data_IF_491990398420
#
_entry.id   IF_491990398420
#
_cell.length_a   1.000
_cell.length_b   1.000
_cell.length_c   1.000
_cell.angle_alpha   90.00
_cell.angle_beta   90.00
_cell.angle_gamma   90.00
#
_symmetry.space_group_name_H-M   'P 1'
#
loop_
_entity.id
_entity.type
_entity.pdbx_description
1 polymer ?
#
# COMPACT_ATOMS: atom_id res chain seq x y z
N UNK A 1 52.17 -12.58 -6.14
CA UNK A 1 52.07 -12.44 -7.58
C UNK A 1 50.35 -13.50 -8.39
N UNK A 2 49.70 -12.68 -9.14
CA UNK A 2 48.96 -12.91 -10.30
C UNK A 2 47.99 -14.60 -10.00
N UNK A 3 46.69 -14.81 -10.63
CA UNK A 3 46.05 -13.67 -11.59
C UNK A 3 44.11 -14.49 -10.82
N UNK A 4 43.31 -13.53 -10.82
CA UNK A 4 41.72 -13.80 -11.27
C UNK A 4 41.21 -15.11 -12.28
N UNK A 5 40.18 -15.79 -11.82
CA UNK A 5 39.08 -15.68 -12.63
C UNK A 5 38.57 -17.78 -12.66
N UNK A 6 37.77 -18.32 -13.69
CA UNK A 6 35.90 -17.85 -12.80
C UNK A 6 35.82 -19.25 -13.09
N UNK A 7 35.11 -20.13 -12.19
CA UNK A 7 34.45 -21.46 -12.14
C UNK A 7 33.30 -20.91 -11.86
N UNK A 8 31.95 -21.09 -13.17
CA UNK A 8 31.04 -21.68 -13.37
C UNK A 8 30.17 -22.37 -12.18
N UNK A 9 28.76 -21.66 -12.34
CA UNK A 9 27.56 -22.61 -12.58
C UNK A 9 27.24 -23.97 -12.96
N UNK A 10 27.40 -24.47 -12.04
CA UNK A 10 26.33 -25.88 -12.56
C UNK A 10 25.43 -26.68 -10.98
N UNK A 11 24.13 -26.33 -11.95
CA UNK A 11 22.67 -27.20 -11.46
C UNK A 11 22.37 -27.34 -10.13
N UNK A 12 21.47 -26.53 -9.99
CA UNK A 12 19.83 -26.33 -9.15
C UNK A 12 18.99 -26.95 -10.35
N UNK A 13 18.68 -28.36 -10.90
CA UNK A 13 17.58 -28.57 -11.25
C UNK A 13 17.56 -30.31 -10.20
N UNK A 14 16.53 -30.29 -9.74
CA UNK A 14 16.00 -31.67 -9.20
C UNK A 14 15.67 -31.25 -7.47
N UNK A 15 14.69 -30.88 -7.42
CA UNK A 15 13.62 -31.46 -5.81
C UNK A 15 12.46 -31.12 -6.62
N UNK A 16 11.77 -32.03 -7.76
CA UNK A 16 10.26 -31.96 -7.69
C UNK A 16 9.71 -32.86 -6.48
N UNK A 17 9.57 -32.71 -5.30
CA UNK A 17 8.37 -33.38 -4.38
C UNK A 17 7.26 -33.78 -4.72
N UNK A 18 7.00 -34.61 -5.21
CA UNK A 18 5.82 -35.24 -5.57
C UNK A 18 4.62 -35.23 -4.11
N UNK A 19 3.42 -34.39 -4.54
CA UNK A 19 2.48 -34.52 -3.35
C UNK A 19 1.33 -34.99 -3.59
N UNK A 20 1.54 -36.35 -3.67
CA UNK A 20 0.45 -37.28 -3.80
C UNK A 20 -0.49 -37.40 -2.37
N UNK A 21 -1.71 -37.22 -2.89
CA UNK A 21 -2.59 -36.98 -1.76
C UNK A 21 -3.29 -38.47 -1.98
N UNK A 22 -3.46 -39.47 -0.39
CA UNK A 22 -4.00 -40.46 -0.30
C UNK A 22 -5.47 -39.79 0.77
N UNK A 23 -6.68 -40.40 0.25
CA UNK A 23 -7.64 -40.12 0.73
C UNK A 23 -7.66 -40.84 2.42
N UNK A 24 -7.89 -39.86 3.40
CA UNK A 24 -7.92 -40.55 4.96
C UNK A 24 -9.40 -41.36 5.02
N UNK A 25 -9.28 -42.48 5.33
CA UNK A 25 -10.20 -43.63 5.82
C UNK A 25 -9.49 -43.84 7.23
N UNK A 26 -10.19 -43.80 7.89
CA UNK A 26 -9.48 -44.50 9.74
C UNK A 26 -9.39 -43.39 10.71
N UNK A 27 -10.39 -43.68 11.89
CA UNK A 27 -10.08 -42.59 13.13
C UNK A 27 -9.46 -43.56 13.87
N UNK A 28 -8.45 -43.03 14.62
CA UNK A 28 -7.85 -43.83 15.35
C UNK A 28 -7.99 -42.20 17.09
N UNK A 29 -7.00 -42.47 18.32
CA UNK A 29 -6.83 -41.27 19.18
C UNK A 29 -6.41 -40.50 18.89
N UNK A 30 -5.64 -40.61 17.55
CA UNK A 30 -4.76 -40.29 17.12
C UNK A 30 -5.29 -38.87 16.16
N UNK A 31 -6.38 -39.24 15.50
CA UNK A 31 -7.07 -38.24 14.81
C UNK A 31 -8.05 -37.24 15.65
N UNK A 32 -8.09 -37.76 17.02
CA UNK A 32 -8.80 -36.24 17.82
C UNK A 32 -7.68 -35.34 18.15
N UNK A 33 -6.36 -35.78 18.32
CA UNK A 33 -5.67 -34.35 18.30
C UNK A 33 -5.37 -33.96 17.37
N UNK A 34 -5.27 -34.57 15.60
CA UNK A 34 -5.26 -33.84 14.51
C UNK A 34 -6.39 -33.87 14.32
N UNK A 35 -7.70 -33.91 14.63
CA UNK A 35 -8.93 -32.94 14.75
C UNK A 35 -8.46 -31.44 15.33
N UNK A 36 -8.27 -31.78 17.13
CA UNK A 36 -8.03 -30.32 17.51
C UNK A 36 -6.84 -29.62 17.22
N UNK A 37 -5.84 -29.98 16.41
CA UNK A 37 -4.75 -29.13 16.36
C UNK A 37 -5.26 -28.30 14.44
N UNK A 38 -6.58 -29.03 13.92
CA UNK A 38 -7.01 -28.41 12.57
C UNK A 38 -7.80 -27.34 12.69
N UNK A 39 -8.42 -27.57 14.04
CA UNK A 39 -9.88 -26.54 14.19
C UNK A 39 -8.54 -25.27 15.52
N UNK A 40 -7.41 -25.12 15.77
CA UNK A 40 -6.97 -24.35 16.42
C UNK A 40 -7.13 -22.34 15.83
N UNK A 41 -7.66 -22.04 16.68
CA UNK A 41 -7.78 -20.55 16.28
C UNK A 41 -6.52 -20.21 16.71
N UNK A 42 -5.97 -18.92 15.41
CA UNK A 42 -4.55 -18.75 15.43
C UNK A 42 -4.37 -17.29 15.55
N UNK A 43 -5.89 -16.45 15.38
CA UNK A 43 -6.04 -14.91 15.77
C UNK A 43 -7.50 -15.06 15.80
N UNK A 44 -8.18 -13.59 16.15
CA UNK A 44 -9.01 -13.56 16.42
C UNK A 44 -9.60 -11.57 15.84
N UNK A 45 -10.56 -11.19 15.43
CA UNK A 45 -10.27 -9.19 14.87
C UNK A 45 -11.80 -9.78 15.18
N UNK A 46 -12.15 -8.91 16.46
CA UNK A 46 -13.80 -8.57 16.50
C UNK A 46 -14.39 -9.82 17.32
N UNK A 47 -13.85 -10.97 17.41
CA UNK A 47 -14.26 -12.47 17.72
C UNK A 47 -14.44 -13.06 16.87
N UNK A 48 -14.24 -12.84 15.58
CA UNK A 48 -13.95 -13.58 14.35
C UNK A 48 -12.82 -14.30 14.58
N UNK A 49 -12.84 -15.74 14.40
CA UNK A 49 -12.01 -16.56 14.21
C UNK A 49 -11.22 -16.85 13.17
N UNK A 50 -9.66 -16.40 13.49
CA UNK A 50 -8.74 -17.14 12.14
C UNK A 50 -8.24 -18.34 12.28
N UNK A 51 -8.63 -19.42 11.80
CA UNK A 51 -8.22 -20.80 12.04
C UNK A 51 -7.07 -21.01 10.95
N UNK A 52 -6.47 -21.89 12.04
CA UNK A 52 -4.90 -22.79 11.78
C UNK A 52 -4.66 -23.14 10.22
N UNK A 53 -5.30 -23.71 10.00
CA UNK A 53 -5.73 -24.45 8.98
C UNK A 53 -5.95 -23.31 7.51
N UNK A 54 -6.98 -22.77 7.27
CA UNK A 54 -6.98 -21.87 6.62
C UNK A 54 -5.71 -20.91 6.65
N UNK A 55 -4.84 -20.37 7.22
CA UNK A 55 -3.58 -19.81 7.19
C UNK A 55 -2.69 -20.61 6.36
N UNK A 56 -2.78 -22.29 7.04
CA UNK A 56 -1.63 -23.14 6.53
C UNK A 56 -1.72 -23.42 4.73
N UNK A 57 -3.03 -23.48 4.18
CA UNK A 57 -3.72 -23.65 3.31
C UNK A 57 -3.10 -22.82 2.18
N UNK A 58 -3.22 -21.21 2.51
CA UNK A 58 -2.81 -20.15 1.99
C UNK A 58 -1.44 -20.04 2.06
N UNK A 59 -0.58 -20.25 2.98
CA UNK A 59 0.99 -20.33 2.69
C UNK A 59 1.18 -21.48 1.90
N UNK A 60 0.83 -22.51 2.39
CA UNK A 60 1.51 -23.72 1.41
C UNK A 60 1.20 -23.30 -0.16
N UNK A 61 -0.04 -23.19 -0.36
CA UNK A 61 -0.43 -23.06 -1.65
C UNK A 61 0.63 -21.75 -2.29
N UNK A 62 0.40 -20.98 -1.53
CA UNK A 62 1.33 -20.13 -1.72
C UNK A 62 2.91 -19.58 -2.41
N UNK A 63 3.54 -20.82 -1.38
CA UNK A 63 4.75 -20.92 -1.28
C UNK A 63 5.23 -21.63 -2.77
N UNK A 64 4.11 -22.69 -2.89
CA UNK A 64 4.05 -23.56 -4.26
C UNK A 64 4.00 -22.99 -5.53
N UNK A 65 3.43 -21.93 -4.83
CA UNK A 65 3.40 -21.09 -6.23
C UNK A 65 4.54 -19.84 -6.96
N UNK A 66 5.19 -19.75 -5.65
CA UNK A 66 6.40 -18.62 -5.75
C UNK A 66 7.52 -19.63 -6.42
N UNK A 67 7.44 -20.82 -5.86
CA UNK A 67 8.61 -21.79 -6.38
C UNK A 67 8.55 -22.60 -7.68
N UNK A 68 7.53 -22.21 -8.05
CA UNK A 68 7.59 -22.40 -9.54
C UNK A 68 7.62 -21.23 -10.08
N UNK A 69 7.64 -20.11 -9.98
CA UNK A 69 7.87 -18.98 -10.63
C UNK A 69 9.01 -19.15 -11.80
N UNK A 70 9.15 -18.41 -12.83
CA UNK A 70 10.16 -18.33 -14.40
C UNK A 70 11.07 -17.76 -13.79
N UNK A 71 10.05 -16.32 -13.49
CA UNK A 71 10.94 -15.17 -13.91
C UNK A 71 11.64 -14.83 -12.89
N UNK A 72 13.06 -14.62 -13.09
CA UNK A 72 14.34 -14.22 -12.26
C UNK A 72 13.88 -13.09 -11.57
N UNK A 73 13.23 -12.09 -11.78
CA UNK A 73 12.94 -10.73 -10.88
C UNK A 73 12.20 -11.26 -9.38
N UNK A 74 11.32 -12.49 -9.69
CA UNK A 74 10.57 -13.45 -8.60
C UNK A 74 10.87 -14.36 -7.83
N UNK A 75 12.33 -15.15 -8.34
CA UNK A 75 12.57 -16.52 -7.63
C UNK A 75 13.73 -15.51 -6.78
N UNK A 76 14.29 -13.72 -6.57
CA UNK A 76 14.79 -14.36 -5.15
C UNK A 76 13.70 -13.98 -4.15
N UNK A 77 12.73 -13.71 -4.52
CA UNK A 77 10.86 -13.98 -3.66
C UNK A 77 11.20 -15.66 -3.08
N UNK A 78 11.32 -16.61 -3.84
CA UNK A 78 11.48 -17.50 -3.23
C UNK A 78 12.49 -18.49 -2.48
N UNK A 79 13.73 -17.53 -2.07
CA UNK A 79 14.86 -17.81 -1.54
C UNK A 79 14.53 -17.81 0.10
N UNK A 80 13.82 -16.74 0.42
CA UNK A 80 13.22 -17.09 2.05
C UNK A 80 12.57 -18.45 2.43
N UNK A 81 11.37 -18.85 1.09
CA UNK A 81 10.62 -19.92 0.94
C UNK A 81 11.42 -21.13 1.19
N UNK A 82 12.29 -21.14 0.00
CA UNK A 82 13.01 -22.14 0.02
C UNK A 82 14.05 -22.61 1.48
N UNK A 83 14.84 -21.41 1.69
CA UNK A 83 15.44 -21.76 3.32
C UNK A 83 14.59 -21.98 4.21
N UNK A 84 13.75 -21.79 3.99
CA UNK A 84 12.11 -22.18 5.56
C UNK A 84 11.89 -23.77 5.05
N UNK A 85 11.45 -23.80 4.11
CA UNK A 85 11.02 -25.58 3.97
C UNK A 85 12.55 -26.25 3.95
N UNK A 86 13.33 -25.68 3.39
CA UNK A 86 14.54 -26.26 3.62
C UNK A 86 15.65 -26.72 5.08
N UNK A 87 15.40 -26.02 5.52
CA UNK A 87 15.26 -26.18 7.23
C UNK A 87 14.93 -27.37 7.75
N UNK A 88 13.38 -26.94 7.67
CA UNK A 88 12.35 -28.62 7.91
C UNK A 88 13.25 -29.92 7.07
N UNK A 89 13.70 -29.51 5.94
CA UNK A 89 14.01 -31.08 5.47
C UNK A 89 15.25 -31.77 5.89
N UNK A 90 16.51 -30.26 6.33
CA UNK A 90 17.75 -30.55 6.39
C UNK A 90 17.39 -31.10 7.98
N UNK A 91 16.62 -30.84 8.93
CA UNK A 91 16.23 -31.16 10.11
C UNK A 91 15.60 -32.51 9.96
N UNK A 92 14.90 -33.12 9.06
CA UNK A 92 14.53 -34.44 9.37
C UNK A 92 15.71 -35.16 8.49
N UNK A 93 16.44 -34.54 7.54
CA UNK A 93 17.56 -35.65 6.83
C UNK A 93 18.73 -35.98 7.90
N UNK A 94 18.94 -34.92 8.81
CA UNK A 94 19.72 -35.20 10.34
C UNK A 94 19.51 -36.43 10.99
N UNK A 95 18.06 -36.51 11.32
CA UNK A 95 17.31 -37.53 12.32
C UNK A 95 17.22 -38.67 11.56
N UNK A 96 17.58 -38.87 10.23
CA UNK A 96 16.37 -39.84 9.73
C UNK A 96 18.45 -41.11 9.61
N UNK A 97 19.91 -40.61 10.09
CA UNK A 97 20.76 -41.56 9.87
C UNK A 97 21.11 -41.93 8.31
N UNK A 98 20.57 -41.16 7.00
CA UNK A 98 20.99 -41.45 5.96
C UNK A 98 19.43 -42.35 4.89
N UNK A 99 18.51 -42.65 6.24
CA UNK A 99 17.35 -43.09 5.12
C UNK A 99 16.14 -42.30 4.46
N UNK A 100 16.00 -42.33 3.41
CA UNK A 100 15.11 -41.62 2.48
C UNK A 100 13.69 -40.71 3.54
N UNK A 101 13.73 -39.69 3.26
CA UNK A 101 13.05 -39.36 4.29
C UNK A 101 11.24 -38.70 3.45
N UNK A 102 10.28 -38.73 3.99
CA UNK A 102 8.71 -38.26 3.42
C UNK A 102 8.44 -37.39 4.07
N UNK A 103 7.99 -36.41 3.90
CA UNK A 103 7.23 -34.62 4.40
C UNK A 103 6.66 -34.63 3.72
N UNK A 104 5.55 -35.29 4.27
CA UNK A 104 4.11 -35.10 4.43
C UNK A 104 3.67 -33.75 4.44
N UNK A 105 1.91 -32.88 3.83
CA UNK A 105 1.19 -31.71 4.47
C UNK A 105 1.44 -31.68 5.83
N UNK A 106 0.93 -32.51 6.20
CA UNK A 106 0.94 -32.27 7.79
C UNK A 106 2.36 -32.01 8.62
N UNK A 107 3.51 -32.63 8.17
CA UNK A 107 4.57 -32.45 8.76
C UNK A 107 4.75 -31.14 8.66
N UNK A 108 4.44 -30.62 7.17
CA UNK A 108 4.87 -29.14 7.28
C UNK A 108 3.86 -28.11 8.01
N UNK A 109 2.89 -28.39 8.47
CA UNK A 109 1.41 -27.53 9.12
C UNK A 109 2.06 -27.66 10.28
N UNK A 110 2.46 -28.70 10.54
CA UNK A 110 3.04 -28.74 12.29
C UNK A 110 4.14 -27.95 12.58
N UNK A 111 5.47 -28.02 11.29
CA UNK A 111 6.48 -27.14 11.60
C UNK A 111 6.28 -25.76 11.74
N UNK A 112 5.06 -25.31 10.36
CA UNK A 112 5.04 -24.03 10.58
C UNK A 112 4.32 -23.34 12.16
N UNK A 113 3.63 -24.25 12.72
CA UNK A 113 2.73 -23.45 13.55
C UNK A 113 3.80 -23.49 15.64
N UNK A 114 4.79 -24.65 15.29
CA UNK A 114 6.12 -24.71 16.03
C UNK A 114 7.08 -23.69 16.00
N UNK A 115 7.71 -23.79 14.87
CA UNK A 115 9.09 -22.90 14.54
C UNK A 115 8.65 -21.53 14.11
N UNK A 116 6.98 -20.93 14.21
CA UNK A 116 6.38 -20.07 13.50
C UNK A 116 7.55 -18.92 12.62
N UNK A 117 7.77 -20.06 11.71
CA UNK A 117 8.75 -18.51 10.58
C UNK A 117 8.43 -17.73 10.24
N UNK A 118 9.09 -16.49 9.60
CA UNK A 118 8.70 -15.28 9.33
C UNK A 118 7.37 -15.02 7.74
N UNK A 119 7.57 -16.32 7.31
CA UNK A 119 6.28 -16.70 6.45
C UNK A 119 5.05 -16.91 7.13
N UNK A 120 5.19 -17.41 7.92
CA UNK A 120 4.30 -17.70 9.32
C UNK A 120 3.05 -16.63 9.48
N UNK A 121 4.14 -15.61 10.20
CA UNK A 121 4.04 -14.42 11.08
C UNK A 121 2.97 -13.60 10.20
N UNK A 122 3.85 -13.25 8.81
CA UNK A 122 3.04 -12.40 7.84
C UNK A 122 1.89 -12.73 6.92
N UNK A 123 1.76 -14.26 6.50
CA UNK A 123 0.59 -14.54 6.33
C UNK A 123 -1.03 -14.14 7.64
N UNK A 124 -0.53 -14.69 8.80
CA UNK A 124 -1.44 -14.23 9.63
C UNK A 124 -1.50 -13.23 10.03
N UNK A 125 -1.05 -12.06 10.02
CA UNK A 125 -0.49 -10.46 9.92
C UNK A 125 -1.39 -9.77 8.98
N UNK A 126 -1.53 -10.62 7.81
CA UNK A 126 -1.82 -10.32 6.30
C UNK A 126 -3.55 -10.25 6.74
N UNK A 127 -3.89 -12.04 7.24
CA UNK A 127 -5.16 -12.00 7.38
C UNK A 127 -6.34 -11.55 7.70
N UNK A 128 -5.17 -11.10 9.02
CA UNK A 128 -5.82 -10.22 10.71
C UNK A 128 -6.16 -8.63 10.02
N UNK A 129 -4.80 -8.12 8.98
CA UNK A 129 -5.92 -7.07 8.34
C UNK A 129 -6.92 -6.86 7.57
N UNK A 130 -6.93 -7.92 6.91
CA UNK A 130 -7.98 -8.42 5.66
C UNK A 130 -9.17 -8.25 6.51
N UNK A 131 -9.28 -9.03 7.75
CA UNK A 131 -10.46 -9.54 7.71
C UNK A 131 -11.10 -8.00 8.71
N UNK A 132 -10.01 -7.32 9.54
CA UNK A 132 -10.11 -5.69 10.37
C UNK A 132 -11.03 -5.14 9.40
N UNK A 133 -9.96 -4.78 8.15
CA UNK A 133 -10.44 -4.20 6.69
C UNK A 133 -12.28 -3.97 6.61
N UNK A 134 -12.59 -5.54 6.31
CA UNK A 134 -13.58 -6.29 5.35
C UNK A 134 -14.86 -6.04 6.83
N UNK A 135 -14.49 -6.10 7.76
CA UNK A 135 -15.34 -5.88 9.43
C UNK A 135 -15.66 -3.83 9.31
N UNK A 136 -14.63 -3.37 8.89
CA UNK A 136 -14.76 -2.42 9.48
C UNK A 136 -15.66 -1.56 8.31
N UNK A 137 -15.30 -1.74 6.98
CA UNK A 137 -16.35 -1.85 6.16
C UNK A 137 -17.45 -1.73 5.84
N UNK A 138 -17.59 -2.91 6.15
CA UNK A 138 -19.14 -3.47 6.49
C UNK A 138 -20.22 -3.28 7.41
N UNK A 139 -19.36 -2.63 8.64
CA UNK A 139 -20.11 -2.21 9.54
C UNK A 139 -20.42 -0.26 9.31
N UNK A 140 -20.10 -0.07 8.16
CA UNK A 140 -20.03 1.11 7.90
C UNK A 140 -21.18 1.22 6.50
N UNK A 141 -21.80 0.23 6.23
CA UNK A 141 -22.54 -0.30 5.00
C UNK A 141 -22.13 0.00 3.33
N UNK A 142 -20.44 -0.55 3.65
CA UNK A 142 -19.43 -0.39 2.37
C UNK A 142 -20.35 -1.91 2.12
N UNK A 143 -20.96 -2.07 0.23
CA UNK A 143 -21.28 -3.34 -0.56
C UNK A 143 -19.59 -3.60 -1.78
N UNK A 144 -19.55 -4.75 -2.07
CA UNK A 144 -18.61 -4.68 -2.77
C UNK A 144 -19.63 -6.01 -3.65
N UNK A 145 -19.36 -5.61 -5.25
CA UNK A 145 -20.74 -6.68 -6.09
C UNK A 145 -19.08 -7.88 -6.57
N UNK A 146 -19.47 -8.69 -7.43
CA UNK A 146 -19.08 -9.42 -7.73
C UNK A 146 -18.64 -9.19 -9.33
N UNK A 147 -19.42 -8.31 -9.79
CA UNK A 147 -19.08 -7.76 -10.80
C UNK A 147 -17.45 -6.81 -11.07
N UNK A 148 -18.22 -6.13 -9.86
CA UNK A 148 -16.66 -4.96 -9.57
C UNK A 148 -15.39 -5.87 -9.36
N UNK A 149 -15.52 -6.65 -8.24
CA UNK A 149 -14.28 -7.80 -8.65
C UNK A 149 -13.48 -8.03 -9.30
N UNK A 150 -14.36 -9.09 -10.43
CA UNK A 150 -14.09 -9.63 -11.58
C UNK A 150 -13.36 -8.69 -12.63
N UNK A 151 -13.91 -7.68 -12.63
CA UNK A 151 -13.35 -6.37 -13.13
C UNK A 151 -12.33 -6.10 -12.74
N UNK A 152 -11.67 -5.76 -11.22
CA UNK A 152 -10.52 -5.22 -10.79
C UNK A 152 -9.51 -6.41 -10.82
N UNK A 153 -9.89 -7.48 -10.65
CA UNK A 153 -9.27 -8.72 -10.94
C UNK A 153 -8.52 -8.97 -12.50
N UNK A 154 -9.13 -8.88 -13.39
CA UNK A 154 -8.89 -8.66 -14.92
C UNK A 154 -7.84 -7.72 -14.98
N UNK A 155 -8.16 -6.40 -14.36
CA UNK A 155 -7.31 -5.26 -14.68
C UNK A 155 -6.05 -5.61 -13.92
N UNK A 156 -5.70 -6.10 -12.74
CA UNK A 156 -4.84 -6.29 -11.79
C UNK A 156 -3.82 -7.17 -12.97
N UNK A 157 -4.55 -8.29 -13.59
CA UNK A 157 -3.97 -8.96 -14.05
C UNK A 157 -2.97 -8.83 -15.42
N UNK A 158 -3.97 -7.54 -16.37
CA UNK A 158 -3.72 -6.82 -17.30
C UNK A 158 -2.67 -6.11 -17.45
N UNK A 159 -2.85 -4.88 -15.55
CA UNK A 159 -1.46 -4.34 -15.57
C UNK A 159 -0.37 -5.01 -15.23
N UNK A 160 -0.50 -6.24 -14.57
CA UNK A 160 1.11 -6.73 -14.55
C UNK A 160 1.54 -7.54 -16.49
N UNK A 161 0.56 -8.16 -16.49
CA UNK A 161 0.97 -8.55 -18.13
C UNK A 161 1.56 -7.60 -18.90
N UNK A 162 1.30 -6.14 -18.46
CA UNK A 162 1.66 -4.83 -19.57
C UNK A 162 3.40 -4.46 -18.95
N UNK A 163 3.18 -4.38 -17.71
CA UNK A 163 4.06 -4.04 -17.10
C UNK A 163 5.17 -5.29 -17.08
N UNK A 164 5.48 -6.63 -17.16
CA UNK A 164 6.31 -7.94 -17.32
C UNK A 164 6.32 -7.77 -19.25
N UNK A 165 5.60 -6.97 -20.02
CA UNK A 165 5.80 -7.37 -21.68
C UNK A 165 5.40 -8.74 -21.82
N UNK A 166 4.41 -9.02 -20.98
CA UNK A 166 3.69 -10.75 -21.43
C UNK A 166 2.49 -10.52 -22.15
N UNK A 167 2.60 -9.89 -23.37
CA UNK A 167 1.56 -9.09 -24.03
C UNK A 167 1.21 -10.58 -24.48
N UNK A 168 0.08 -11.53 -25.12
CA UNK A 168 -0.34 -12.33 -25.52
C UNK A 168 -0.44 -13.60 -24.62
N UNK A 169 0.14 -14.19 -23.69
CA UNK A 169 -0.04 -15.04 -22.53
C UNK A 169 -1.10 -14.71 -21.48
N UNK A 170 -1.80 -16.30 -21.58
CA UNK A 170 -3.09 -16.34 -20.59
C UNK A 170 -2.70 -15.93 -18.72
N UNK A 171 -3.98 -15.23 -18.28
CA UNK A 171 -4.10 -15.37 -17.51
C UNK A 171 -3.16 -16.14 -16.54
N UNK A 172 -3.55 -17.29 -16.33
CA UNK A 172 -2.91 -18.51 -15.86
C UNK A 172 -1.30 -18.47 -15.83
N UNK A 173 -0.86 -18.36 -17.67
CA UNK A 173 0.76 -17.69 -17.36
C UNK A 173 1.00 -16.39 -16.77
N UNK A 174 0.11 -15.74 -17.11
CA UNK A 174 1.03 -14.40 -16.12
C UNK A 174 0.77 -14.59 -14.90
N UNK A 175 0.00 -15.24 -13.88
CA UNK A 175 0.21 -15.13 -12.40
C UNK A 175 1.09 -16.47 -12.34
N UNK A 176 1.13 -17.50 -13.15
CA UNK A 176 2.66 -18.23 -13.09
C UNK A 176 4.17 -18.02 -12.43
N UNK A 177 4.27 -16.91 -13.88
CA UNK A 177 5.29 -15.89 -13.93
C UNK A 177 5.65 -14.96 -12.53
N UNK A 178 4.46 -14.43 -12.10
CA UNK A 178 4.45 -13.72 -10.84
C UNK A 178 4.64 -15.06 -9.33
N UNK A 179 4.34 -16.12 -9.68
CA UNK A 179 4.63 -16.85 -8.71
C UNK A 179 3.03 -16.66 -7.49
N UNK A 180 1.86 -15.97 -8.41
CA UNK A 180 0.41 -15.87 -7.75
C UNK A 180 -0.32 -16.99 -8.03
N UNK A 181 -0.93 -17.07 -6.93
CA UNK A 181 -2.58 -18.03 -7.30
C UNK A 181 -3.62 -16.98 -7.79
N UNK A 182 -4.55 -17.52 -8.58
CA UNK A 182 -6.17 -16.83 -8.71
C UNK A 182 -6.99 -15.97 -7.74
N UNK A 183 -6.85 -16.88 -6.66
CA UNK A 183 -7.37 -16.44 -5.29
C UNK A 183 -7.14 -15.61 -4.66
N UNK A 184 -5.30 -15.34 -4.30
CA UNK A 184 -4.42 -14.94 -3.75
C UNK A 184 -5.02 -13.14 -4.48
N UNK A 185 -4.86 -13.24 -5.92
CA UNK A 185 -5.32 -11.85 -6.34
C UNK A 185 -6.25 -11.24 -5.96
N UNK A 186 -7.76 -12.22 -6.23
CA UNK A 186 -8.97 -11.81 -5.63
C UNK A 186 -9.56 -11.22 -4.43
N UNK A 187 -8.58 -11.88 -3.34
CA UNK A 187 -8.31 -11.69 -1.72
C UNK A 187 -7.81 -10.12 -1.92
N UNK A 188 -6.72 -9.59 -2.31
CA UNK A 188 -5.93 -8.50 -2.51
C UNK A 188 -6.91 -7.71 -2.70
N UNK A 189 -7.66 -8.00 -4.42
CA UNK A 189 -8.88 -7.11 -4.91
C UNK A 189 -9.91 -6.62 -4.14
N UNK A 190 -10.37 -7.72 -3.12
CA UNK A 190 -11.85 -7.50 -2.31
C UNK A 190 -11.59 -6.72 -1.11
N UNK A 191 -10.18 -6.47 -0.73
CA UNK A 191 -9.86 -5.83 0.44
C UNK A 191 -9.37 -4.49 0.20
N UNK A 192 -8.71 -4.66 -1.49
CA UNK A 192 -8.56 -2.79 -2.06
C UNK A 192 -10.29 -2.48 -1.99
N UNK A 193 -10.57 -2.98 -2.77
CA UNK A 193 -12.63 -2.26 -3.40
C UNK A 193 -12.97 -1.92 -1.88
N UNK A 194 -12.65 -3.00 -0.67
CA UNK A 194 -13.87 -2.24 1.19
C UNK A 194 -13.06 -1.28 1.34
N UNK A 195 -11.51 -0.90 1.73
CA UNK A 195 -10.81 0.07 1.45
C UNK A 195 -11.01 1.17 0.58
N UNK A 196 -11.10 1.09 -0.16
CA UNK A 196 -11.33 1.90 -1.35
C UNK A 196 -13.11 2.42 -1.01
N UNK A 197 -13.96 1.65 -0.93
CA UNK A 197 -15.23 2.29 -0.35
C UNK A 197 -15.28 2.54 1.01
N UNK A 198 -14.63 2.56 1.90
CA UNK A 198 -14.55 3.51 3.12
C UNK A 198 -13.85 4.50 3.24
N UNK A 199 -13.14 4.84 2.74
CA UNK A 199 -12.25 6.12 1.89
C UNK A 199 -13.03 6.95 1.33
N UNK A 200 -14.04 6.49 0.42
CA UNK A 200 -14.99 6.88 -0.46
C UNK A 200 -15.93 7.69 0.29
N UNK A 201 -16.58 6.71 0.90
CA UNK A 201 -17.88 7.59 2.13
C UNK A 201 -17.38 8.38 3.03
N UNK A 202 -16.39 8.23 3.36
CA UNK A 202 -15.41 9.23 4.45
C UNK A 202 -15.39 10.21 4.24
N UNK A 203 -14.92 10.18 2.60
CA UNK A 203 -14.68 11.47 1.88
C UNK A 203 -15.81 12.61 1.95
N UNK A 204 -17.25 11.59 1.21
CA UNK A 204 -18.76 12.13 1.23
C UNK A 204 -19.11 12.73 2.23
N UNK A 205 -18.84 12.00 3.57
CA UNK A 205 -19.38 12.41 4.80
C UNK A 205 -18.91 13.72 4.98
N UNK A 206 -17.49 13.87 4.51
CA UNK A 206 -16.99 14.95 5.24
C UNK A 206 -17.35 16.29 3.62
N UNK A 207 -17.55 15.91 3.00
CA UNK A 207 -17.75 16.94 1.82
C UNK A 207 -19.43 17.34 2.01
N UNK A 208 -19.96 16.64 2.74
CA UNK A 208 -21.74 16.99 2.90
C UNK A 208 -22.34 16.41 1.67
N UNK A 209 -21.96 15.33 0.80
CA UNK A 209 -22.53 14.81 -0.46
C UNK A 209 -21.68 13.84 -1.24
N UNK A 210 -22.76 12.91 -2.48
CA UNK A 210 -21.60 12.26 -3.31
C UNK A 210 -20.37 12.55 -3.94
N UNK A 211 -19.57 12.06 -4.08
CA UNK A 211 -17.99 12.01 -5.13
C UNK A 211 -18.43 12.32 -6.32
N UNK A 212 -18.42 13.31 -6.79
CA UNK A 212 -18.65 13.60 -8.93
C UNK A 212 -17.93 13.90 -8.83
N UNK A 213 -17.91 14.87 -10.40
CA UNK A 213 -16.93 15.57 -11.04
C UNK A 213 -16.99 16.75 -10.38
N UNK A 214 -17.52 17.29 -10.09
CA UNK A 214 -17.27 18.69 -9.38
C UNK A 214 -16.37 18.92 -8.22
N UNK A 215 -15.96 17.50 -7.72
CA UNK A 215 -15.15 17.05 -6.51
C UNK A 215 -13.74 17.74 -7.22
N UNK A 216 -13.37 17.58 -8.40
CA UNK A 216 -12.14 17.91 -8.96
C UNK A 216 -11.74 19.12 -9.68
N UNK A 217 -10.50 19.99 -9.53
CA UNK A 217 -9.82 20.84 -10.04
C UNK A 217 -8.62 20.62 -10.70
N UNK A 218 -8.72 21.22 -12.11
CA UNK A 218 -7.49 21.21 -12.13
C UNK A 218 -6.25 22.94 -12.03
N UNK A 219 -5.50 22.85 -11.67
CA UNK A 219 -5.05 24.39 -11.32
C UNK A 219 -3.66 24.59 -11.24
N UNK A 220 -3.36 26.00 -10.71
CA UNK A 220 -1.68 26.24 -10.31
C UNK A 220 -1.69 27.02 -9.18
N UNK A 221 -0.68 26.97 -8.58
CA UNK A 221 -0.63 27.41 -7.18
C UNK A 221 0.80 28.81 -7.52
N UNK A 222 1.06 29.35 -6.56
CA UNK A 222 2.54 30.36 -6.25
C UNK A 222 2.23 30.12 -4.43
N UNK A 223 3.32 29.33 -4.02
CA UNK A 223 3.58 29.79 -2.55
C UNK A 223 4.38 30.17 -2.00
N UNK A 224 4.45 31.02 -1.32
CA UNK A 224 5.40 32.31 -0.33
C UNK A 224 5.95 31.32 1.09
N UNK A 225 6.69 30.47 1.15
CA UNK A 225 6.90 29.56 2.19
C UNK A 225 6.76 30.23 3.76
N UNK A 226 6.39 30.14 4.48
CA UNK A 226 7.05 30.36 5.91
C UNK A 226 7.58 29.53 6.42
N UNK A 227 8.49 29.26 6.85
CA UNK A 227 9.16 28.63 7.52
C UNK A 227 9.25 27.93 9.08
N UNK A 228 7.60 28.03 9.27
CA UNK A 228 7.28 28.24 11.16
C UNK A 228 7.42 26.36 11.27
N UNK A 229 8.82 26.06 11.60
CA UNK A 229 8.80 25.13 12.04
C UNK A 229 7.82 24.59 13.44
N UNK A 230 7.66 23.58 13.39
CA UNK A 230 6.96 23.26 14.94
C UNK A 230 7.84 22.93 15.32
N UNK A 231 8.17 23.14 16.86
CA UNK A 231 9.37 22.70 17.68
C UNK A 231 9.85 21.27 17.91
N UNK A 232 10.98 20.69 16.97
CA UNK A 232 11.04 19.49 17.21
C UNK A 232 11.73 19.94 18.31
N UNK A 233 11.66 18.80 19.15
CA UNK A 233 12.10 18.47 20.75
C UNK A 233 13.90 18.10 20.70
N UNK A 234 14.44 19.08 19.90
CA UNK A 234 15.52 18.46 19.96
C UNK A 234 16.13 18.89 21.30
N UNK A 235 17.17 18.04 22.45
CA UNK A 235 17.46 18.04 23.38
C UNK A 235 19.05 18.32 23.33
N UNK A 236 18.90 20.06 23.13
CA UNK A 236 20.19 21.39 22.65
C UNK A 236 20.30 22.20 22.21
N UNK A 237 19.59 23.46 22.42
CA UNK A 237 20.60 24.57 21.44
C UNK A 237 19.97 24.93 20.08
N UNK A 238 18.63 25.19 20.50
CA UNK A 238 18.33 26.82 19.78
C UNK A 238 16.67 26.91 20.00
N UNK A 239 16.82 28.32 20.60
CA UNK A 239 15.14 28.30 21.17
C UNK A 239 13.79 28.37 19.95
N UNK A 240 12.80 28.06 20.19
CA UNK A 240 12.25 27.62 18.60
C UNK A 240 11.39 29.23 18.51
N UNK A 241 11.62 29.79 16.92
CA UNK A 241 11.02 30.90 17.11
C UNK A 241 9.53 31.22 17.94
N UNK A 242 10.04 32.67 18.16
CA UNK A 242 8.61 32.96 19.39
C UNK A 242 7.52 33.43 18.53
N UNK A 243 6.05 32.77 18.59
CA UNK A 243 5.16 33.40 18.36
C UNK A 243 4.66 35.07 17.02
N UNK A 244 5.55 35.75 18.14
CA UNK A 244 5.75 37.23 17.65
C UNK A 244 6.65 37.35 15.74
N UNK A 245 7.78 36.26 16.11
CA UNK A 245 9.15 35.84 15.00
C UNK A 245 8.21 35.16 13.91
N UNK A 246 7.03 34.35 14.36
CA UNK A 246 6.43 33.37 12.99
C UNK A 246 5.40 34.31 12.51
N UNK A 247 4.77 35.52 12.82
CA UNK A 247 3.45 36.19 12.14
C UNK A 247 4.59 37.33 11.56
N UNK A 248 5.70 37.87 12.10
CA UNK A 248 6.16 39.13 11.46
C UNK A 248 6.95 38.06 9.38
N UNK A 249 7.22 36.94 9.96
CA UNK A 249 7.48 36.30 8.89
C UNK A 249 6.44 35.96 7.92
N UNK A 250 5.00 36.07 8.51
CA UNK A 250 4.00 35.59 7.52
C UNK A 250 2.89 37.33 7.24
N UNK A 251 3.91 38.43 7.26
CA UNK A 251 3.61 39.57 7.22
C UNK A 251 4.54 39.79 6.30
N UNK A 252 5.97 39.44 6.29
CA UNK A 252 6.85 39.40 4.80
C UNK A 252 6.36 38.72 4.01
N UNK A 253 6.16 37.33 4.04
CA UNK A 253 5.53 36.27 2.93
C UNK A 253 4.34 37.27 2.17
N UNK A 254 3.40 37.71 2.97
CA UNK A 254 2.12 38.45 2.91
C UNK A 254 2.56 39.41 1.76
N UNK A 255 3.34 40.40 2.07
CA UNK A 255 3.90 41.37 1.09
C UNK A 255 4.62 40.77 -0.16
N UNK A 256 5.36 39.91 -0.12
CA UNK A 256 5.62 39.10 -1.38
C UNK A 256 4.82 38.96 -2.17
N UNK A 257 3.60 38.28 -2.06
CA UNK A 257 2.74 37.35 -2.50
C UNK A 257 1.98 38.52 -3.07
N UNK A 258 1.25 39.46 -2.22
CA UNK A 258 0.45 40.86 -3.24
C UNK A 258 1.65 41.42 -3.88
N UNK A 259 2.84 41.81 -3.88
CA UNK A 259 3.55 41.82 -5.51
C UNK A 259 3.31 41.48 -5.91
N UNK A 260 3.41 39.99 -5.91
CA UNK A 260 3.63 38.98 -7.26
C UNK A 260 1.76 39.49 -7.64
N UNK A 261 0.92 39.26 -6.92
CA UNK A 261 -0.82 39.36 -7.25
C UNK A 261 -1.04 40.63 -8.07
N UNK A 262 0.10 41.91 -7.82
CA UNK A 262 -0.47 43.21 -8.53
C UNK A 262 0.44 43.12 -9.43
N UNK A 263 1.51 42.21 -9.87
CA UNK A 263 2.52 41.89 -10.75
C UNK A 263 1.55 41.14 -12.13
N UNK A 264 1.12 40.27 -11.90
CA UNK A 264 -0.16 39.40 -12.44
C UNK A 264 -1.40 40.13 -12.89
N UNK A 265 -1.73 40.94 -12.03
CA UNK A 265 -3.03 41.67 -12.38
C UNK A 265 -3.05 42.67 -12.91
N UNK A 266 -1.47 43.34 -13.49
CA UNK A 266 -0.45 44.03 -13.97
C UNK A 266 -0.52 43.97 -15.49
N UNK A 267 -0.39 42.48 -15.48
CA UNK A 267 -0.22 41.66 -16.71
C UNK A 267 1.48 41.55 -17.08
N UNK A 268 2.14 42.24 -15.62
CA UNK A 268 3.78 42.37 -15.87
C UNK A 268 4.11 41.06 -16.53
N UNK A 269 3.73 39.68 -15.52
CA UNK A 269 4.11 38.74 -15.68
C UNK A 269 2.91 37.52 -16.03
N UNK A 270 2.84 36.87 -16.61
CA UNK A 270 2.00 35.60 -16.27
C UNK A 270 1.99 34.99 -14.96
N UNK A 271 0.92 34.21 -15.00
CA UNK A 271 1.10 33.25 -13.76
C UNK A 271 1.92 32.26 -13.84
N UNK A 272 2.20 31.71 -14.49
CA UNK A 272 3.32 30.46 -14.83
C UNK A 272 4.73 30.94 -14.70
N UNK A 273 5.17 32.06 -15.50
CA UNK A 273 6.10 32.98 -15.09
C UNK A 273 6.50 33.53 -13.63
N UNK A 274 5.56 34.30 -12.77
CA UNK A 274 5.43 34.42 -11.38
C UNK A 274 5.84 32.99 -10.48
N UNK A 275 5.15 32.04 -11.05
CA UNK A 275 5.33 30.66 -10.54
C UNK A 275 6.54 30.10 -10.34
N UNK A 276 7.02 29.86 -11.94
CA UNK A 276 8.27 29.49 -11.89
C UNK A 276 9.59 30.28 -11.18
N UNK A 277 9.50 31.43 -10.98
CA UNK A 277 10.44 32.56 -10.76
C UNK A 277 10.60 32.89 -8.99
N UNK A 278 9.17 32.83 -8.69
CA UNK A 278 8.91 32.92 -7.22
C UNK A 278 8.50 31.83 -6.26
N UNK A 279 8.00 30.57 -6.74
CA UNK A 279 6.95 29.49 -5.70
C UNK A 279 7.90 29.00 -5.06
N UNK A 280 8.01 28.95 -3.66
CA UNK A 280 9.08 27.94 -2.81
C UNK A 280 8.60 26.58 -3.19
N UNK A 281 7.89 26.04 -3.75
CA UNK A 281 7.31 24.72 -3.38
C UNK A 281 7.77 24.02 -5.16
N UNK A 282 7.98 22.55 -5.17
CA UNK A 282 8.20 22.10 -6.55
C UNK A 282 7.45 21.98 -7.36
N UNK A 283 6.13 22.61 -7.68
CA UNK A 283 4.89 23.33 -8.32
C UNK A 283 6.04 24.17 -9.20
N UNK A 284 6.84 24.69 -9.13
CA UNK A 284 7.61 25.83 -9.92
C UNK A 284 8.22 25.21 -10.81
N UNK A 285 8.84 24.04 -11.09
CA UNK A 285 9.06 23.45 -12.13
C UNK A 285 8.42 23.05 -13.37
N UNK A 286 7.12 22.89 -12.87
CA UNK A 286 5.70 22.67 -14.02
C UNK A 286 4.74 24.12 -13.46
N UNK A 287 5.49 24.93 -13.58
CA UNK A 287 5.03 26.55 -13.82
C UNK A 287 4.14 26.82 -13.02
N UNK A 288 3.89 26.13 -11.51
CA UNK A 288 2.58 26.47 -10.57
C UNK A 288 1.37 25.15 -10.55
N UNK A 289 2.44 24.76 -12.03
CA UNK A 289 0.98 23.15 -11.98
C UNK A 289 0.92 22.56 -10.81
N UNK A 290 -0.36 22.42 -10.35
CA UNK A 290 -0.71 21.14 -9.45
C UNK A 290 -1.47 19.92 -9.75
N UNK A 291 -1.90 19.83 -11.25
CA UNK A 291 -2.46 19.07 -12.41
C UNK A 291 -3.56 19.10 -11.47
N UNK A 292 -4.31 17.87 -11.60
CA UNK A 292 -5.72 17.08 -11.14
C UNK A 292 -5.76 17.21 -9.56
N UNK A 293 -6.05 17.80 -8.95
CA UNK A 293 -6.42 17.68 -7.48
C UNK A 293 -8.48 17.32 -7.20
N UNK A 294 -8.43 16.85 -5.67
CA UNK A 294 -9.76 16.29 -5.28
C UNK A 294 -9.77 16.96 -4.07
N UNK A 295 -11.38 17.21 -3.84
CA UNK A 295 -11.44 17.77 -2.57
C UNK A 295 -11.06 16.96 -1.29
N UNK A 296 -10.64 17.25 -0.22
CA UNK A 296 -9.76 16.54 0.91
C UNK A 296 -8.62 16.20 0.47
N UNK A 297 -8.01 16.34 -0.32
CA UNK A 297 -6.62 16.53 -0.86
C UNK A 297 -5.54 17.53 -0.37
N UNK A 298 -6.27 18.80 -0.39
CA UNK A 298 -5.52 20.33 -0.12
C UNK A 298 -5.40 20.67 1.78
N UNK A 299 -5.03 21.54 2.07
CA UNK A 299 -5.39 22.10 3.28
C UNK A 299 -6.56 22.55 3.02
N UNK A 300 -7.07 22.75 4.44
CA UNK A 300 -8.79 23.57 4.18
C UNK A 300 -8.82 24.63 3.27
N UNK A 301 -7.88 25.50 4.08
CA UNK A 301 -7.76 27.19 3.84
C UNK A 301 -7.55 27.01 1.89
N UNK A 302 -6.62 26.67 1.53
CA UNK A 302 -6.80 26.59 -0.12
C UNK A 302 -7.78 26.27 -0.57
N UNK A 303 -8.24 24.90 -0.35
CA UNK A 303 -9.45 24.03 -0.59
C UNK A 303 -10.53 24.98 -0.68
N UNK A 304 -11.05 25.28 0.59
CA UNK A 304 -12.41 26.48 0.44
C UNK A 304 -12.15 27.51 -0.77
N UNK A 305 -10.72 28.19 -1.42
CA UNK A 305 -10.91 29.11 -2.25
C UNK A 305 -10.93 28.51 -3.62
N UNK A 306 -9.79 27.36 -3.67
CA UNK A 306 -9.93 26.72 -4.70
C UNK A 306 -10.96 26.23 -5.81
N UNK A 307 -12.33 25.83 -4.62
CA UNK A 307 -13.54 25.26 -5.34
C UNK A 307 -14.36 26.22 -5.30
N UNK A 308 -14.27 27.32 -5.38
CA UNK A 308 -15.08 28.46 -5.30
C UNK A 308 -14.32 29.40 -6.53
N UNK A 309 -13.56 29.33 -6.81
CA UNK A 309 -12.79 29.90 -8.07
C UNK A 309 -13.65 29.68 -9.16
N UNK A 310 -13.83 30.74 -9.85
CA UNK A 310 -13.96 30.52 -11.58
C UNK A 310 -12.80 30.05 -12.24
N UNK A 311 -12.60 29.73 -13.36
CA UNK A 311 -11.40 29.18 -14.11
C UNK A 311 -10.93 30.52 -14.69
N UNK A 312 -9.59 30.54 -14.65
CA UNK A 312 -8.75 31.49 -14.74
C UNK A 312 -9.01 32.68 -14.13
N UNK A 313 -9.06 32.52 -13.07
CA UNK A 313 -9.37 33.80 -12.49
C UNK A 313 -8.26 33.61 -11.31
N UNK A 314 -7.21 34.10 -10.55
CA UNK A 314 -6.40 34.74 -9.80
C UNK A 314 -7.24 35.15 -8.33
N UNK A 315 -6.64 33.79 -7.39
CA UNK A 315 -7.21 34.27 -5.72
C UNK A 315 -6.59 35.59 -5.54
N UNK A 316 -7.20 36.12 -4.33
CA UNK A 316 -6.71 37.14 -3.72
C UNK A 316 -5.53 36.09 -2.84
N UNK A 317 -4.66 36.41 -2.00
CA UNK A 317 -3.78 35.70 -1.15
C UNK A 317 -4.22 35.02 -0.09
N UNK A 318 -3.89 33.83 -0.04
CA UNK A 318 -4.70 32.54 1.13
C UNK A 318 -3.72 32.20 1.80
N UNK A 319 -4.04 32.41 2.79
CA UNK A 319 -3.03 31.94 4.43
C UNK A 319 -3.05 30.42 4.83
N UNK A 320 -2.15 29.52 5.03
CA UNK A 320 -2.20 28.17 5.27
C UNK A 320 -1.41 27.78 6.09
N UNK A 321 -0.81 26.83 6.78
CA UNK A 321 0.06 26.75 7.69
C UNK A 321 1.59 26.68 7.03
N UNK A 322 1.59 26.74 5.74
CA UNK A 322 2.53 26.47 5.00
C UNK A 322 3.14 28.22 4.51
N UNK A 323 2.65 29.37 4.86
CA UNK A 323 2.34 30.36 4.30
C UNK A 323 1.36 30.93 3.45
N UNK A 324 2.19 31.86 2.39
CA UNK A 324 0.98 32.26 1.47
C UNK A 324 0.72 31.76 0.03
N UNK A 325 -0.42 31.73 -0.22
CA UNK A 325 -0.94 31.11 -1.77
C UNK A 325 -1.28 32.14 -2.91
N UNK A 326 -1.08 32.28 -4.24
CA UNK A 326 -2.28 32.63 -4.95
C UNK A 326 -2.84 31.27 -5.91
N UNK A 327 -3.79 31.16 -6.37
CA UNK A 327 -4.35 29.96 -6.40
C UNK A 327 -5.06 30.42 -8.15
N UNK A 328 -5.04 29.68 -9.23
CA UNK A 328 -5.88 30.13 -10.40
C UNK A 328 -6.34 28.79 -10.54
N UNK A 329 -7.60 28.24 -10.97
CA UNK A 329 -7.85 27.09 -11.58
C UNK A 329 -8.02 27.00 -12.62
N UNK A 330 -7.42 25.95 -13.34
CA UNK A 330 -7.47 26.07 -15.03
C UNK A 330 -8.49 25.48 -15.70
N UNK A 331 -9.29 24.41 -15.33
CA UNK A 331 -10.13 23.31 -15.47
C UNK A 331 -10.90 22.93 -14.28
N UNK A 332 -12.58 22.72 -14.23
CA UNK A 332 -13.41 22.54 -13.70
C UNK A 332 -13.90 20.70 -13.45
N UNK A 333 -14.43 20.36 -12.62
CA UNK A 333 -14.04 18.12 -13.19
C UNK A 333 -14.94 18.33 -14.27
N UNK A 334 -15.90 18.88 -14.48
CA UNK A 334 -16.67 18.27 -15.24
C UNK A 334 -16.06 18.43 -17.01
N UNK A 335 -14.81 19.07 -16.95
CA UNK A 335 -14.12 19.40 -18.18
C UNK A 335 -13.24 18.70 -18.25
N UNK A 336 -13.00 17.58 -16.89
CA UNK A 336 -11.56 16.87 -16.80
C UNK A 336 -12.06 15.10 -17.11
N UNK A 337 -11.23 14.99 -18.11
CA UNK A 337 -11.27 13.39 -18.57
C UNK A 337 -11.61 12.67 -17.51
N UNK A 338 -12.26 11.44 -17.61
CA UNK A 338 -12.59 10.59 -16.70
C UNK A 338 -11.46 9.54 -16.08
N UNK A 339 -10.80 9.55 -17.32
CA UNK A 339 -9.60 8.74 -16.64
C UNK A 339 -8.13 9.58 -15.50
N UNK A 340 -8.91 10.59 -15.80
CA UNK A 340 -7.53 11.64 -14.78
C UNK A 340 -8.35 11.93 -13.96
N UNK A 341 -9.59 11.89 -13.83
CA UNK A 341 -10.34 11.77 -12.42
C UNK A 341 -9.91 10.66 -11.71
N UNK A 342 -10.17 9.54 -12.20
CA UNK A 342 -9.79 8.03 -11.65
C UNK A 342 -8.30 8.29 -11.03
N UNK A 343 -7.23 8.92 -11.83
CA UNK A 343 -5.58 8.84 -11.71
C UNK A 343 -5.68 9.26 -10.49
N UNK A 344 -6.51 10.84 -10.41
CA UNK A 344 -6.01 11.69 -9.04
C UNK A 344 -7.05 11.04 -7.63
N UNK A 345 -8.00 10.02 -8.04
CA UNK A 345 -8.55 9.19 -6.90
C UNK A 345 -7.65 8.39 -6.29
N UNK A 346 -6.61 7.86 -7.38
CA UNK A 346 -6.02 6.31 -6.85
C UNK A 346 -4.92 6.89 -6.60
N UNK A 347 -4.42 8.33 -6.66
CA UNK A 347 -3.37 9.21 -5.83
C UNK A 347 -4.06 9.24 -4.25
N UNK A 348 -4.60 10.24 -4.69
CA UNK A 348 -5.30 9.93 -2.96
C UNK A 348 -5.43 9.12 -1.94
N UNK A 349 -5.86 8.14 -2.51
CA UNK A 349 -5.59 6.64 -2.28
C UNK A 349 -4.77 6.30 -1.85
N UNK A 350 -3.53 6.26 -2.55
CA UNK A 350 -2.11 5.98 -2.15
C UNK A 350 -1.79 6.47 -0.94
N UNK A 351 -1.77 7.81 -0.90
CA UNK A 351 -1.25 9.24 0.35
C UNK A 351 -2.34 8.74 1.19
N UNK A 352 -3.61 8.21 1.41
CA UNK A 352 -3.84 8.07 2.77
C UNK A 352 -4.57 6.40 3.57
N UNK A 353 -3.83 5.40 2.06
CA UNK A 353 -4.35 4.04 2.52
C UNK A 353 -3.73 3.90 3.69
N UNK A 354 -2.63 4.17 3.92
CA UNK A 354 -1.62 3.76 5.01
C UNK A 354 -2.43 4.09 6.58
N UNK A 355 -2.60 5.07 6.45
CA UNK A 355 -3.14 6.00 7.74
C UNK A 355 -4.44 5.38 7.98
N UNK A 356 -5.26 5.02 6.85
CA UNK A 356 -6.56 4.33 7.34
C UNK A 356 -6.41 2.89 7.70
N UNK A 357 -5.63 2.13 7.28
CA UNK A 357 -5.38 0.67 7.60
C UNK A 357 -4.67 1.11 8.84
N UNK A 358 -3.90 1.99 9.20
CA UNK A 358 -3.62 2.20 11.22
C UNK A 358 -4.24 1.70 11.37
N UNK A 359 -5.57 3.24 11.71
CA UNK A 359 -6.76 3.68 12.10
C UNK A 359 -7.42 2.34 11.99
N UNK A 360 -7.79 2.02 10.95
CA UNK A 360 -8.78 0.52 11.39
C UNK A 360 -8.20 -0.80 12.04
N UNK A 361 -6.85 -0.80 12.21
CA UNK A 361 -6.23 -1.79 12.83
C UNK A 361 -6.05 -1.64 14.19
N UNK A 362 -6.13 -0.07 14.54
CA UNK A 362 -6.12 0.38 16.12
C UNK A 362 -7.63 0.01 16.16
N UNK A 363 -8.62 0.93 15.83
CA UNK A 363 -9.74 0.31 16.38
C UNK A 363 -10.58 -1.39 16.67
N UNK A 364 -9.71 -2.11 15.92
CA UNK A 364 -9.89 -3.40 16.05
C UNK A 364 -9.48 -4.61 16.99
N UNK A 365 -10.34 -5.09 17.74
CA UNK A 365 -10.13 -6.20 18.80
C UNK A 365 -9.64 -7.19 18.42
N UNK A 366 -8.17 -7.34 17.86
CA UNK A 366 -7.34 -8.17 17.61
C UNK A 366 -6.44 -8.96 18.81
N UNK A 367 -6.21 -10.11 18.85
CA UNK A 367 -5.47 -11.32 19.50
C UNK A 367 -5.42 -12.16 18.52
N UNK A 368 -3.30 -12.39 18.35
CA UNK A 368 -2.93 -12.82 17.62
C UNK A 368 -1.61 -13.84 18.28
N UNK A 369 -2.22 -15.02 18.27
CA UNK A 369 -1.44 -16.21 19.08
C UNK A 369 -0.04 -16.29 18.26
N UNK A 370 0.14 -15.73 17.18
CA UNK A 370 1.49 -16.34 16.38
C UNK A 370 2.52 -15.04 16.68
N UNK A 371 2.20 -14.32 17.02
CA UNK A 371 2.92 -13.20 17.45
C UNK A 371 3.27 -11.98 15.87
N UNK A 372 4.09 -10.91 16.13
CA UNK A 372 3.68 -9.75 14.76
C UNK A 372 4.71 -10.36 14.07
N UNK A 373 5.12 -10.32 12.54
CA UNK A 373 6.40 -10.43 11.85
C UNK A 373 7.29 -9.40 12.12
N UNK A 374 8.35 -10.27 12.16
CA UNK A 374 9.97 -9.61 12.18
C UNK A 374 9.73 -8.44 11.60
N UNK A 375 10.47 -7.25 12.16
CA UNK A 375 10.63 -6.54 12.12
C UNK A 375 11.77 -6.44 10.52
N UNK A 376 12.20 -5.50 9.87
CA UNK A 376 13.67 -5.68 9.13
C UNK A 376 14.56 -5.24 9.87
N UNK A 377 15.85 -5.84 10.22
CA UNK A 377 16.78 -6.00 10.72
C UNK A 377 17.53 -4.64 9.52
N UNK A 378 17.14 -3.31 9.51
CA UNK A 378 18.26 -2.89 8.61
C UNK A 378 19.94 -3.13 9.64
N UNK A 379 20.91 -3.75 8.39
CA UNK A 379 22.34 -3.44 8.95
C UNK A 379 22.13 -2.07 9.52
N UNK A 380 22.49 -1.32 10.85
CA UNK A 380 23.13 0.35 10.42
C UNK A 380 24.18 0.52 9.30
N UNK A 381 23.36 1.57 8.47
CA UNK A 381 24.55 2.11 7.79
C UNK A 381 25.98 2.61 8.67
N UNK A 382 26.64 1.92 8.56
CA UNK A 382 28.11 2.43 8.61
C UNK A 382 28.88 3.86 8.20
#
# INVERSE_FOLDING_TARGET
MITRGPLAYAGFAGLACLLAVPALSGQTKSGAKAAAARDAVVATVNGQKIMRLDIANEVLDDQAARLRATNPQFQDRARPIAGSIGALVMKRMASSGNKPISITRSDIIEWLFTEKPPVLKDAVQNRIREVAIIQYARARGVTVSNASIEKQVAAAINNARTQLRLQGKSDAMVLKELGYRPGTIRRGVITSLYLEGVMKKELEAKIGHPLGADDYREGRHILIRVNAQPPIPEAGGDTPPSAPDTEAAFAEAKKKIDAIAQEIANKVKTFEQAAKDSSDDTSKFQEGSLGVFIRGQMVQEFEAVAFELPVGVVSQPVRSAFGWHLIRIDKLGKDIPAAEREKTWQSYMRSHVQGKVTEIMNAAKVVNKVGPPEQPSFPAMR
#
